data_IF_246456014457
#
_entry.id   IF_246456014457
#
_cell.length_a   1.000
_cell.length_b   1.000
_cell.length_c   1.000
_cell.angle_alpha   90.00
_cell.angle_beta   90.00
_cell.angle_gamma   90.00
#
_symmetry.space_group_name_H-M   'P 1'
#
loop_
_entity.id
_entity.type
_entity.pdbx_description
1 polymer ?
#
# COMPACT_ATOMS: atom_id res chain seq x y z
N UNK A 1 -6.75 5.74 -21.00
CA UNK A 1 -8.29 4.27 -20.91
C UNK A 1 -9.38 5.52 -19.74
N UNK A 2 -10.62 4.56 -19.72
CA UNK A 2 -11.27 5.28 -18.61
C UNK A 2 -10.88 5.27 -17.36
N UNK A 3 -11.68 5.70 -16.39
CA UNK A 3 -11.41 5.61 -14.86
C UNK A 3 -12.14 4.21 -14.10
N UNK A 4 -11.76 3.21 -13.80
CA UNK A 4 -12.35 2.09 -13.09
C UNK A 4 -13.92 2.55 -13.36
N UNK A 5 -14.29 3.48 -12.14
CA UNK A 5 -15.46 4.19 -12.21
C UNK A 5 -15.65 5.42 -11.67
N UNK A 6 -16.88 6.20 -11.59
CA UNK A 6 -16.77 7.73 -11.46
C UNK A 6 -16.79 7.78 -9.74
N UNK A 7 -16.36 6.90 -8.68
CA UNK A 7 -16.13 7.01 -7.23
C UNK A 7 -14.71 7.98 -7.42
N UNK A 8 -13.54 7.33 -8.06
CA UNK A 8 -12.84 7.76 -8.22
C UNK A 8 -12.15 9.30 -8.83
N UNK A 9 -13.08 9.66 -9.04
CA UNK A 9 -13.00 11.37 -9.81
C UNK A 9 -12.84 11.67 -8.64
N UNK A 10 -12.05 13.09 -8.76
CA UNK A 10 -12.11 13.93 -7.65
C UNK A 10 -12.68 15.35 -6.95
N UNK A 11 -13.77 14.83 -5.85
CA UNK A 11 -14.61 15.81 -5.51
C UNK A 11 -14.93 16.09 -4.31
N UNK A 12 -13.32 16.17 -3.35
CA UNK A 12 -13.02 16.47 -2.11
C UNK A 12 -13.84 15.46 -0.73
N UNK A 13 -14.77 15.00 -1.56
CA UNK A 13 -15.59 13.22 -0.38
C UNK A 13 -14.61 12.12 0.20
N UNK A 14 -14.65 12.29 1.16
CA UNK A 14 -13.83 11.63 2.37
C UNK A 14 -14.40 9.97 1.62
N UNK A 15 -14.05 9.21 1.76
CA UNK A 15 -14.76 7.27 1.20
C UNK A 15 -14.41 7.09 2.20
N UNK A 16 -13.97 7.55 3.47
CA UNK A 16 -14.07 7.06 4.74
C UNK A 16 -14.78 7.55 5.56
N UNK A 17 -15.10 7.21 7.04
CA UNK A 17 -15.51 8.54 8.27
C UNK A 17 -14.38 8.85 8.94
N UNK A 18 -14.19 9.81 8.58
CA UNK A 18 -13.48 10.76 9.27
C UNK A 18 -13.81 11.44 10.88
N UNK A 19 -12.63 11.36 11.65
CA UNK A 19 -12.99 11.85 12.81
C UNK A 19 -13.02 13.98 12.82
N UNK A 20 -13.34 14.03 13.90
CA UNK A 20 -12.95 15.77 13.83
C UNK A 20 -11.54 15.98 14.02
N UNK A 21 -10.18 15.23 14.15
CA UNK A 21 -8.89 15.40 13.88
C UNK A 21 -8.46 15.40 12.16
N UNK A 22 -9.00 14.20 12.09
CA UNK A 22 -8.78 13.75 10.57
C UNK A 22 -9.33 15.14 9.78
N UNK A 23 -10.78 15.31 9.90
CA UNK A 23 -11.33 16.24 9.02
C UNK A 23 -10.15 17.64 9.37
N UNK A 24 -10.31 17.78 10.29
CA UNK A 24 -8.92 19.31 10.48
C UNK A 24 -8.03 18.88 9.49
N UNK A 25 -7.30 17.89 9.60
CA UNK A 25 -5.78 17.55 9.21
C UNK A 25 -5.81 17.17 7.45
N UNK A 26 -7.33 17.00 7.17
CA UNK A 26 -7.78 16.80 5.62
C UNK A 26 -7.93 18.16 5.32
N UNK A 27 -8.36 19.23 5.89
CA UNK A 27 -8.45 20.30 5.64
C UNK A 27 -7.61 21.54 4.98
N UNK A 28 -6.90 21.20 6.10
CA UNK A 28 -4.84 21.94 6.00
C UNK A 28 -3.93 21.19 4.89
N UNK A 29 -4.35 20.20 4.39
CA UNK A 29 -3.88 19.09 3.37
C UNK A 29 -4.16 19.89 2.38
N UNK A 30 -5.88 20.23 1.94
CA UNK A 30 -6.12 20.60 0.76
C UNK A 30 -6.06 21.56 0.91
N UNK A 31 -6.33 22.93 1.48
CA UNK A 31 -5.42 24.23 1.62
C UNK A 31 -4.36 24.38 0.99
N UNK A 32 -3.48 23.64 1.91
CA UNK A 32 -1.97 23.53 0.95
C UNK A 32 -1.95 23.11 -0.47
N UNK A 33 -2.35 22.18 -0.83
CA UNK A 33 -2.56 21.84 -2.38
C UNK A 33 -3.54 23.57 -3.00
N UNK A 34 -4.87 23.76 -2.97
CA UNK A 34 -5.25 24.57 -3.37
C UNK A 34 -4.67 25.99 -3.59
N UNK A 35 -3.58 26.01 -2.55
CA UNK A 35 -2.81 27.38 -2.78
C UNK A 35 -1.12 26.98 -3.26
N UNK A 36 -0.98 25.81 -3.76
CA UNK A 36 0.21 25.64 -4.57
C UNK A 36 1.38 25.49 -3.11
N UNK A 37 1.09 25.66 -1.92
CA UNK A 37 2.23 24.81 -1.03
C UNK A 37 2.65 23.76 -1.23
N UNK A 38 1.70 23.34 -1.05
CA UNK A 38 2.37 21.52 -1.48
C UNK A 38 2.55 21.65 -3.11
N UNK A 39 3.80 21.46 -3.49
CA UNK A 39 4.49 21.45 -5.00
C UNK A 39 4.75 20.05 -5.12
N UNK A 40 4.18 19.60 -6.54
CA UNK A 40 4.33 18.09 -6.95
C UNK A 40 4.98 18.31 -7.82
N UNK A 41 5.63 16.84 -8.27
CA UNK A 41 6.56 16.61 -9.54
C UNK A 41 5.87 15.30 -10.45
N UNK A 42 6.52 15.81 -11.08
CA UNK A 42 6.20 14.19 -12.66
C UNK A 42 7.21 13.42 -12.69
N UNK A 43 7.15 11.79 -12.25
CA UNK A 43 8.06 11.68 -12.19
C UNK A 43 8.33 10.27 -13.24
N UNK A 44 9.41 9.04 -13.42
CA UNK A 44 9.09 8.32 -14.07
C UNK A 44 8.76 6.84 -13.68
N UNK A 45 8.50 5.89 -14.28
CA UNK A 45 8.20 4.79 -13.31
C UNK A 45 9.29 4.42 -12.33
N UNK A 46 9.25 4.00 -11.59
CA UNK A 46 10.77 3.61 -10.88
C UNK A 46 10.90 2.02 -10.83
N UNK A 47 9.86 1.32 -11.52
CA UNK A 47 10.61 0.03 -11.58
C UNK A 47 11.34 0.23 -13.36
N UNK A 48 10.94 0.51 -14.20
CA UNK A 48 10.99 0.40 -15.56
C UNK A 48 11.49 1.99 -16.41
N UNK A 49 11.79 2.71 -15.92
CA UNK A 49 11.74 4.28 -16.14
C UNK A 49 11.53 4.57 -17.14
N UNK A 50 9.90 4.33 -18.24
CA UNK A 50 9.37 4.59 -19.02
C UNK A 50 8.16 6.04 -18.30
N UNK A 51 7.14 6.44 -19.35
CA UNK A 51 6.31 7.68 -19.02
C UNK A 51 5.27 7.15 -19.41
N UNK A 52 4.69 5.83 -19.71
CA UNK A 52 3.81 5.46 -20.05
C UNK A 52 2.62 4.59 -19.05
N UNK A 53 1.55 6.03 -18.60
CA UNK A 53 0.69 5.72 -17.73
C UNK A 53 -0.49 5.70 -17.86
N UNK A 54 -1.47 4.54 -17.46
CA UNK A 54 -2.77 5.04 -17.52
C UNK A 54 -3.44 5.82 -16.20
N UNK A 55 -4.57 6.53 -15.80
CA UNK A 55 -4.59 7.04 -14.75
C UNK A 55 -5.90 5.84 -14.20
N UNK A 56 -5.73 5.91 -13.05
CA UNK A 56 -6.23 4.94 -11.75
C UNK A 56 -7.41 5.74 -10.87
N UNK A 57 -7.12 6.65 -10.33
CA UNK A 57 -7.63 7.65 -9.45
C UNK A 57 -6.99 8.89 -9.32
N UNK A 58 -8.10 9.79 -8.99
CA UNK A 58 -7.56 11.18 -8.79
C UNK A 58 -7.93 11.59 -7.32
N UNK A 59 -7.91 10.58 -6.80
CA UNK A 59 -7.86 10.51 -4.84
C UNK A 59 -7.92 9.25 -4.81
N UNK A 60 -7.58 9.82 -3.07
CA UNK A 60 -7.34 8.72 -1.88
C UNK A 60 -8.25 8.35 -1.04
N UNK A 61 -8.44 7.56 -0.31
CA UNK A 61 -9.90 7.09 0.99
C UNK A 61 -10.05 8.67 1.59
N UNK A 62 -9.01 9.29 1.80
CA UNK A 62 -9.77 10.84 2.79
C UNK A 62 -10.07 11.88 1.94
N UNK A 63 -10.16 11.15 0.21
CA UNK A 63 -10.74 12.64 -0.28
C UNK A 63 -9.76 13.28 -0.65
N UNK A 64 -8.65 13.47 -0.68
CA UNK A 64 -7.54 14.36 -0.98
C UNK A 64 -7.11 13.71 -2.15
N UNK A 65 -6.38 14.85 -2.87
CA UNK A 65 -6.45 15.31 -4.68
C UNK A 65 -5.24 13.81 -4.76
N UNK A 66 -5.22 12.88 -5.24
CA UNK A 66 -4.13 11.87 -5.09
C UNK A 66 -4.14 11.64 -7.06
N UNK A 67 -2.96 11.66 -7.69
CA UNK A 67 -3.05 11.55 -9.31
C UNK A 67 -2.42 9.77 -9.01
N UNK A 68 -3.17 8.65 -8.79
CA UNK A 68 -2.54 7.42 -9.14
C UNK A 68 -2.82 7.01 -10.35
N UNK A 69 -1.62 6.34 -10.53
CA UNK A 69 -1.25 6.10 -12.13
C UNK A 69 -0.55 4.33 -12.15
N UNK A 70 -1.24 3.55 -13.48
CA UNK A 70 -0.42 2.33 -13.82
C UNK A 70 0.41 2.49 -14.67
N UNK A 71 1.63 1.54 -14.56
CA UNK A 71 2.46 1.81 -15.86
C UNK A 71 2.40 1.27 -17.16
N UNK A 72 2.33 0.60 -17.55
CA UNK A 72 2.19 0.40 -19.34
C UNK A 72 3.01 -0.68 -19.25
N UNK A 73 4.03 -0.30 -18.87
CA UNK A 73 5.31 -1.63 -19.41
C UNK A 73 5.66 -2.63 -17.95
N UNK A 74 5.24 -2.31 -17.06
CA UNK A 74 5.72 -3.24 -15.94
C UNK A 74 4.90 -3.32 -15.04
N UNK A 75 3.52 -2.68 -15.40
CA UNK A 75 2.76 -2.82 -14.15
C UNK A 75 2.33 -2.30 -12.90
N UNK A 76 3.25 -1.64 -12.67
CA UNK A 76 3.72 -1.24 -11.46
C UNK A 76 2.66 0.30 -10.99
N UNK A 77 1.57 0.16 -9.81
CA UNK A 77 1.04 1.59 -9.69
C UNK A 77 1.54 2.48 -8.87
N UNK A 78 1.61 3.50 -9.32
CA UNK A 78 2.74 4.82 -7.97
C UNK A 78 1.89 5.80 -8.59
N UNK A 79 2.46 7.12 -7.67
CA UNK A 79 1.67 8.37 -7.11
C UNK A 79 2.37 9.15 -8.32
N UNK A 80 1.58 9.61 -9.61
CA UNK A 80 2.08 10.89 -10.41
C UNK A 80 1.51 11.79 -11.04
N UNK A 81 1.82 13.38 -11.05
CA UNK A 81 2.42 13.84 -10.15
C UNK A 81 2.41 13.89 -8.41
N UNK A 82 3.83 12.96 -8.04
CA UNK A 82 3.69 13.22 -6.64
C UNK A 82 4.12 14.78 -5.43
N UNK A 83 4.17 14.30 -4.42
CA UNK A 83 4.70 15.46 -3.71
C UNK A 83 6.17 15.74 -4.29
N UNK A 84 6.96 16.65 -4.12
CA UNK A 84 8.16 16.91 -3.89
C UNK A 84 8.57 16.66 -3.03
N UNK A 85 10.08 16.01 -2.33
CA UNK A 85 10.24 15.47 -1.29
C UNK A 85 10.43 16.64 -0.13
N UNK A 86 10.39 17.80 -0.25
CA UNK A 86 10.39 19.02 0.74
C UNK A 86 8.86 18.82 0.67
N UNK A 87 7.89 18.82 0.35
CA UNK A 87 6.31 19.35 0.41
C UNK A 87 6.35 17.59 1.24
N UNK A 88 6.38 16.53 0.54
CA UNK A 88 6.50 15.11 1.55
C UNK A 88 6.60 15.14 2.81
N UNK A 89 7.91 15.39 3.23
CA UNK A 89 8.22 15.59 4.39
C UNK A 89 7.78 15.99 5.55
N UNK A 90 7.54 17.59 5.00
CA UNK A 90 6.68 18.19 5.37
C UNK A 90 5.19 17.84 6.16
N UNK A 91 4.64 17.12 5.34
CA UNK A 91 3.50 16.44 5.24
C UNK A 91 3.02 15.34 6.15
N UNK A 92 4.75 14.44 6.06
CA UNK A 92 4.72 12.89 7.13
C UNK A 92 4.99 14.28 8.26
N UNK A 93 5.44 14.99 8.67
CA UNK A 93 5.71 16.03 9.87
C UNK A 93 4.95 16.45 10.37
N UNK A 94 4.08 16.75 10.16
CA UNK A 94 2.28 17.73 10.52
C UNK A 94 1.89 16.89 10.28
N UNK A 95 1.03 16.44 9.15
CA UNK A 95 -0.58 16.18 9.17
C UNK A 95 -0.35 14.53 8.99
N UNK A 96 0.77 13.79 8.50
CA UNK A 96 0.15 12.44 8.33
C UNK A 96 -0.29 11.32 9.55
N UNK A 97 0.52 11.70 10.44
CA UNK A 97 0.13 10.30 12.14
C UNK A 97 -1.09 11.14 12.34
N UNK A 98 -1.55 12.17 12.27
CA UNK A 98 -2.92 13.05 13.03
C UNK A 98 -4.35 12.09 11.87
N UNK A 99 -4.00 12.57 10.50
CA UNK A 99 -5.18 12.46 9.82
C UNK A 99 -4.49 10.52 9.28
N UNK A 100 -3.83 9.66 9.72
CA UNK A 100 -3.93 8.57 9.68
C UNK A 100 -4.45 7.45 10.59
N UNK A 101 -4.27 8.09 11.84
CA UNK A 101 -4.06 7.23 12.66
C UNK A 101 -5.38 7.72 13.88
N UNK A 102 -5.54 8.93 13.44
CA UNK A 102 -6.70 9.93 14.39
C UNK A 102 -6.43 10.27 15.73
N UNK A 103 -5.18 10.17 16.14
CA UNK A 103 -4.96 10.46 17.74
C UNK A 103 -3.20 10.95 17.22
N UNK A 104 -3.40 11.51 18.67
CA UNK A 104 -1.83 12.13 18.61
C UNK A 104 -0.73 11.85 19.44
N UNK A 105 -0.78 10.32 19.40
CA UNK A 105 0.09 9.38 20.99
C UNK A 105 0.22 7.97 20.64
N UNK A 106 1.69 7.38 20.70
CA UNK A 106 1.62 5.87 20.66
C UNK A 106 1.28 5.34 21.56
N UNK A 107 -0.07 4.46 21.67
CA UNK A 107 -0.72 3.61 22.63
C UNK A 107 -0.19 2.13 23.32
N UNK A 108 -0.47 1.50 24.31
CA UNK A 108 -0.05 0.10 24.05
C UNK A 108 -0.36 -0.91 23.53
N UNK A 109 -1.98 -0.58 22.94
CA UNK A 109 -2.58 -1.40 21.54
C UNK A 109 -1.42 -1.31 20.00
N UNK A 110 -0.96 0.21 19.82
CA UNK A 110 0.14 0.14 18.68
C UNK A 110 1.32 -1.05 18.72
N UNK A 111 1.51 -0.70 20.43
CA UNK A 111 2.51 -1.67 20.51
C UNK A 111 2.31 -3.37 20.41
N UNK A 112 1.30 -3.76 21.12
CA UNK A 112 1.29 -4.79 20.64
C UNK A 112 0.53 -5.52 19.50
N UNK A 113 -0.20 -4.69 18.51
CA UNK A 113 -0.39 -5.08 17.66
C UNK A 113 0.83 -5.47 16.26
N UNK A 114 1.61 -4.33 16.58
CA UNK A 114 3.12 -4.15 15.93
C UNK A 114 4.00 -5.43 16.52
N UNK A 115 3.50 -5.47 17.73
CA UNK A 115 4.19 -6.91 18.48
C UNK A 115 3.79 -8.35 17.67
N UNK A 116 2.46 -8.55 17.32
CA UNK A 116 1.90 -9.45 16.90
C UNK A 116 1.63 -9.75 15.54
N UNK A 117 2.52 -8.72 14.87
CA UNK A 117 2.65 -8.29 13.60
C UNK A 117 4.34 -8.99 13.50
N UNK A 118 5.19 -8.78 14.63
CA UNK A 118 6.71 -9.56 14.77
C UNK A 118 6.72 -10.45 14.68
N UNK A 119 5.00 -11.13 15.68
CA UNK A 119 5.97 -13.03 15.47
C UNK A 119 5.57 -13.48 14.38
N UNK A 120 4.45 -13.06 13.49
CA UNK A 120 4.29 -13.50 11.86
C UNK A 120 5.37 -13.22 11.24
N UNK A 121 5.82 -12.18 11.62
CA UNK A 121 7.03 -12.03 10.86
C UNK A 121 8.30 -12.91 11.03
N UNK A 122 8.94 -13.16 12.31
CA UNK A 122 9.31 -13.86 12.61
C UNK A 122 9.02 -15.34 12.25
N UNK A 123 8.21 -15.76 12.34
CA UNK A 123 7.56 -17.43 12.10
C UNK A 123 7.99 -17.39 10.51
N UNK A 124 7.78 -16.56 9.81
CA UNK A 124 8.27 -16.88 7.97
C UNK A 124 9.19 -16.77 7.73
N UNK A 125 10.03 -16.20 8.53
CA UNK A 125 11.35 -16.17 8.55
C UNK A 125 12.55 -16.95 9.19
N UNK A 126 12.21 -17.52 10.57
CA UNK A 126 12.70 -19.09 10.67
C UNK A 126 13.10 -19.99 10.25
N UNK A 127 12.57 -20.19 9.11
CA UNK A 127 13.00 -21.53 8.29
C UNK A 127 13.78 -21.15 7.54
N UNK A 128 14.69 -19.87 7.63
CA UNK A 128 15.24 -19.27 6.51
C UNK A 128 16.89 -19.38 7.18
N UNK A 129 16.57 -19.80 8.71
CA UNK A 129 17.95 -19.48 9.59
C UNK A 129 18.22 -20.32 9.30
N UNK A 130 20.01 -20.25 9.37
CA UNK A 130 21.19 -21.32 9.10
C UNK A 130 21.68 -21.20 10.23
N UNK A 131 21.41 -20.35 11.49
CA UNK A 131 22.51 -20.46 12.64
C UNK A 131 21.53 -19.89 13.90
N UNK A 132 22.66 -20.39 15.64
CA UNK A 132 21.81 -19.77 16.51
C UNK A 132 21.17 -18.68 16.36
N UNK A 133 19.95 -18.50 16.79
CA UNK A 133 19.27 -17.55 17.15
C UNK A 133 19.43 -16.10 17.50
N UNK A 134 20.40 -16.50 18.30
CA UNK A 134 21.23 -15.67 19.46
C UNK A 134 22.07 -14.98 18.74
N UNK A 135 22.70 -15.15 17.49
CA UNK A 135 23.86 -14.74 16.26
C UNK A 135 23.23 -13.70 15.60
N UNK A 136 21.77 -13.65 15.19
CA UNK A 136 21.16 -12.79 14.58
C UNK A 136 21.00 -11.31 14.96
N UNK A 137 21.73 -10.44 14.32
CA UNK A 137 21.08 -9.18 14.27
C UNK A 137 20.19 -8.42 13.45
N UNK A 138 19.18 -8.00 13.78
CA UNK A 138 17.67 -7.74 13.01
C UNK A 138 17.66 -5.95 12.89
N UNK A 139 17.37 -5.28 12.44
CA UNK A 139 17.65 -3.85 12.19
C UNK A 139 15.68 -3.85 11.54
N UNK A 140 14.85 -2.96 12.16
CA UNK A 140 13.86 -2.67 11.51
C UNK A 140 14.33 -1.40 11.22
N UNK A 141 13.10 -1.10 10.03
CA UNK A 141 13.68 0.32 9.33
C UNK A 141 11.92 0.96 9.34
N UNK A 142 12.10 2.30 9.92
CA UNK A 142 10.65 2.61 10.26
C UNK A 142 9.83 1.96 11.90
N UNK A 143 10.59 1.60 12.68
CA UNK A 143 10.02 0.94 13.90
C UNK A 143 8.64 1.35 14.73
N UNK A 144 8.40 2.46 14.11
CA UNK A 144 7.70 3.00 15.35
C UNK A 144 8.29 2.65 16.66
N UNK A 145 7.02 2.44 17.65
CA UNK A 145 7.41 1.94 19.00
C UNK A 145 7.90 0.61 19.55
N UNK A 146 8.66 -0.07 18.46
CA UNK A 146 9.45 -1.51 18.58
C UNK A 146 8.82 -2.59 18.47
N UNK A 147 7.60 -2.64 18.20
CA UNK A 147 6.68 -3.97 18.94
C UNK A 147 7.41 -5.21 17.95
N UNK A 148 7.82 -4.99 16.72
CA UNK A 148 8.24 -6.30 15.63
C UNK A 148 9.54 -6.65 16.54
N UNK A 149 10.55 -5.49 16.61
CA UNK A 149 11.47 -6.04 17.25
C UNK A 149 11.89 -6.85 18.60
N UNK A 150 10.36 -6.10 19.21
CA UNK A 150 10.55 -7.35 20.95
C UNK A 150 10.07 -8.46 20.41
N UNK A 151 9.40 -8.93 19.37
CA UNK A 151 8.90 -10.26 19.21
C UNK A 151 10.48 -11.43 18.94
N UNK A 152 11.26 -10.80 18.13
CA UNK A 152 12.52 -10.87 17.63
C UNK A 152 13.64 -11.17 18.78
N UNK A 153 13.79 -10.21 19.38
CA UNK A 153 14.49 -10.12 20.94
C UNK A 153 13.93 -11.04 21.91
N UNK A 154 12.94 -11.53 22.32
CA UNK A 154 12.14 -12.56 22.72
C UNK A 154 13.07 -13.65 22.16
N UNK A 155 12.93 -14.20 21.21
CA UNK A 155 13.86 -14.64 20.70
C UNK A 155 14.67 -15.33 20.87
N UNK A 156 15.52 -14.12 21.17
CA UNK A 156 16.93 -13.88 21.39
C UNK A 156 17.91 -13.41 20.50
N UNK A 157 17.34 -13.11 19.71
CA UNK A 157 18.23 -11.65 18.71
C UNK A 157 18.50 -10.73 18.97
N UNK A 158 19.88 -10.03 18.23
CA UNK A 158 20.27 -8.92 18.68
C UNK A 158 19.55 -8.10 17.38
N UNK A 159 18.75 -6.77 18.46
CA UNK A 159 17.73 -5.89 17.68
C UNK A 159 18.39 -4.36 17.76
N UNK A 160 18.13 -3.86 17.03
CA UNK A 160 18.08 -2.23 16.78
C UNK A 160 16.84 -1.80 15.58
N UNK A 161 16.32 -0.58 16.69
CA UNK A 161 14.95 0.05 15.23
C UNK A 161 15.89 1.67 14.80
N UNK A 162 15.15 2.18 13.92
CA UNK A 162 15.23 3.11 13.29
C UNK A 162 13.64 4.11 13.02
N UNK A 163 13.14 5.20 13.26
CA UNK A 163 12.34 5.63 12.86
C UNK A 163 12.12 7.47 13.15
N UNK A 164 11.71 8.38 12.62
CA UNK A 164 11.91 9.56 12.21
C UNK A 164 10.84 10.75 13.46
N UNK A 165 10.30 9.49 14.03
CA UNK A 165 9.05 9.88 15.02
C UNK A 165 9.29 9.36 16.96
N UNK A 166 9.94 10.43 17.08
CA UNK A 166 10.91 10.09 18.46
C UNK A 166 9.78 10.39 19.55
N UNK A 167 8.50 10.54 19.63
CA UNK A 167 7.73 10.14 20.34
C UNK A 167 7.14 8.49 21.15
N UNK A 168 7.03 7.54 19.73
CA UNK A 168 6.87 6.16 19.20
C UNK A 168 8.22 5.79 20.24
N UNK A 169 9.52 6.33 19.48
CA UNK A 169 10.79 5.58 19.65
C UNK A 169 11.09 5.69 21.69
N UNK A 170 11.13 6.90 22.04
CA UNK A 170 10.86 6.99 23.31
C UNK A 170 9.52 5.98 24.11
N UNK A 171 8.69 5.68 23.89
CA UNK A 171 7.69 4.77 24.33
C UNK A 171 8.61 3.49 24.21
N UNK A 172 9.04 2.53 23.17
CA UNK A 172 9.89 1.84 23.08
C UNK A 172 10.92 1.40 24.03
N UNK A 173 11.80 2.71 23.95
CA UNK A 173 13.11 2.54 25.13
C UNK A 173 12.41 2.76 26.67
N UNK A 174 11.66 3.89 27.19
CA UNK A 174 10.87 3.60 28.45
C UNK A 174 10.46 2.40 28.73
N UNK A 175 9.46 1.70 28.07
CA UNK A 175 8.51 0.96 28.45
C UNK A 175 9.21 -0.49 28.08
N UNK A 176 9.92 -0.87 27.27
CA UNK A 176 10.36 -1.95 26.53
C UNK A 176 11.83 -2.23 26.72
N UNK A 177 12.96 -1.04 26.58
CA UNK A 177 14.14 -1.12 27.01
C UNK A 177 15.07 -1.19 25.40
N UNK A 178 14.17 -0.97 24.55
CA UNK A 178 14.44 -1.23 23.11
C UNK A 178 15.67 -0.24 22.83
N UNK A 179 16.66 -0.78 21.97
CA UNK A 179 17.56 -0.21 20.95
C UNK A 179 16.79 0.60 19.69
N UNK A 180 16.61 1.86 20.00
CA UNK A 180 16.00 2.42 18.82
C UNK A 180 16.59 4.00 18.63
N UNK A 181 16.36 4.03 17.77
CA UNK A 181 17.52 5.55 17.34
C UNK A 181 16.47 6.23 16.11
N UNK A 182 16.26 7.73 16.59
CA UNK A 182 15.70 8.62 15.73
C UNK A 182 16.61 8.81 14.61
N UNK A 183 15.97 8.85 13.26
CA UNK A 183 16.78 8.94 12.05
C UNK A 183 16.25 8.24 10.88
N UNK A 184 17.18 8.17 9.67
CA UNK A 184 16.51 6.87 8.68
C UNK A 184 17.81 6.36 8.64
N UNK A 185 17.88 5.60 7.26
CA UNK A 185 18.78 4.37 7.35
C UNK A 185 20.10 5.16 6.62
N UNK A 186 20.04 6.26 5.93
CA UNK A 186 21.11 7.35 5.74
C UNK A 186 21.62 7.49 6.94
N UNK A 187 21.30 7.60 7.87
CA UNK A 187 22.17 8.25 9.38
C UNK A 187 22.47 7.15 10.18
N UNK A 188 22.59 5.45 9.82
CA UNK A 188 23.14 4.84 10.17
C UNK A 188 24.65 4.49 9.79
N UNK A 189 24.76 4.71 11.33
CA UNK A 189 26.13 4.07 12.11
C UNK A 189 26.00 2.54 12.97
N UNK A 190 26.54 1.96 12.19
CA UNK A 190 26.34 0.67 12.63
C UNK A 190 27.76 -0.36 12.78
N UNK A 191 28.33 -1.20 13.93
CA UNK A 191 29.30 -2.02 14.77
C UNK A 191 29.96 -2.76 13.68
N UNK A 192 28.53 -3.46 13.41
CA UNK A 192 28.17 -4.75 12.92
C UNK A 192 26.94 -5.03 11.43
N UNK A 193 27.02 -5.01 10.39
CA UNK A 193 25.96 -5.37 9.34
C UNK A 193 25.10 -5.91 10.09
N UNK A 194 23.92 -5.71 9.54
CA UNK A 194 22.38 -6.71 10.14
C UNK A 194 22.31 -7.65 9.15
N UNK A 195 21.85 -9.22 10.12
CA UNK A 195 21.83 -10.34 9.27
C UNK A 195 20.22 -10.44 8.13
N UNK A 196 19.11 -9.16 8.90
CA UNK A 196 17.89 -9.48 8.69
C UNK A 196 17.84 -7.83 8.75
N UNK A 197 17.24 -7.25 7.68
CA UNK A 197 16.71 -6.11 7.48
C UNK A 197 15.37 -6.01 7.14
N UNK A 198 14.37 -5.39 8.50
CA UNK A 198 13.10 -5.29 8.02
C UNK A 198 12.83 -3.84 7.57
N UNK A 199 11.73 -4.39 6.67
CA UNK A 199 10.52 -3.12 6.59
C UNK A 199 9.37 -3.68 6.35
N UNK A 200 8.69 -3.22 7.49
CA UNK A 200 6.66 -3.22 7.52
C UNK A 200 5.97 -2.09 7.54
N UNK A 201 5.17 -1.98 6.14
CA UNK A 201 5.09 -0.86 6.26
C UNK A 201 5.34 0.84 6.31
N UNK A 202 6.60 0.47 5.32
CA UNK A 202 7.40 1.47 5.43
C UNK A 202 8.00 1.73 3.43
N UNK A 203 8.18 0.75 3.04
CA UNK A 203 9.02 1.14 2.11
C UNK A 203 8.29 1.96 0.95
N UNK A 204 6.77 1.54 0.56
CA UNK A 204 5.77 2.33 0.13
C UNK A 204 5.93 3.76 0.33
N UNK A 205 6.12 4.34 1.01
CA UNK A 205 6.47 5.68 2.23
C UNK A 205 7.66 6.73 1.44
N UNK A 206 8.40 5.69 0.92
CA UNK A 206 10.11 6.27 0.81
C UNK A 206 10.14 6.71 -0.58
N UNK A 207 10.27 7.93 -1.17
CA UNK A 207 10.40 8.51 -2.73
C UNK A 207 11.24 7.98 -3.38
N UNK A 208 12.42 7.95 -3.39
CA UNK A 208 13.81 7.63 -3.51
C UNK A 208 13.91 6.12 -3.16
N UNK A 209 13.78 5.44 -3.85
CA UNK A 209 13.70 3.47 -3.67
C UNK A 209 14.71 2.90 -4.34
N UNK A 210 15.78 3.46 -5.31
CA UNK A 210 16.90 3.30 -5.78
C UNK A 210 17.97 3.67 -4.65
N UNK A 211 17.84 5.15 -3.89
CA UNK A 211 18.82 5.18 -2.91
C UNK A 211 18.61 4.32 -1.79
N UNK A 212 17.51 3.97 -1.54
CA UNK A 212 17.08 3.39 -0.36
C UNK A 212 17.74 1.59 -0.77
N UNK A 213 17.43 1.03 -1.40
CA UNK A 213 18.05 -0.30 -2.07
C UNK A 213 19.50 -0.30 -2.03
N UNK A 214 20.27 1.20 -2.69
CA UNK A 214 21.91 0.76 -2.58
C UNK A 214 21.82 1.22 -0.97
N UNK A 215 21.44 1.81 -0.27
CA UNK A 215 21.80 1.73 1.57
C UNK A 215 21.71 0.55 2.13
N UNK A 216 20.17 -0.26 1.81
CA UNK A 216 20.08 -1.45 2.32
C UNK A 216 21.41 -2.58 1.64
N UNK A 217 21.36 -2.32 0.61
CA UNK A 217 22.68 -3.19 0.14
C UNK A 217 23.84 -3.18 1.02
N UNK A 218 24.44 -2.14 0.81
CA UNK A 218 25.28 -1.89 1.45
C UNK A 218 25.47 -2.31 3.19
N UNK A 219 24.78 -1.84 3.69
CA UNK A 219 24.20 -2.40 5.26
C UNK A 219 24.24 -3.82 5.08
N UNK A 220 23.73 -4.55 4.67
CA UNK A 220 23.35 -5.96 5.00
C UNK A 220 24.63 -6.66 4.85
N UNK A 221 24.41 -7.90 5.40
CA UNK A 221 25.11 -8.63 5.78
C UNK A 221 25.69 -10.07 4.50
N UNK A 222 26.61 -10.29 3.82
CA UNK A 222 26.60 -10.87 2.46
C UNK A 222 25.52 -12.17 2.86
N UNK A 223 25.37 -12.61 3.18
CA UNK A 223 24.34 -14.30 3.51
C UNK A 223 22.83 -13.61 4.42
N UNK A 224 22.68 -11.93 4.31
CA UNK A 224 21.40 -11.32 5.31
C UNK A 224 20.51 -11.30 4.21
N UNK A 225 18.91 -11.69 5.03
CA UNK A 225 18.17 -11.42 4.33
C UNK A 225 17.30 -9.72 4.28
N UNK A 226 16.77 -9.62 3.37
CA UNK A 226 16.01 -8.44 3.33
C UNK A 226 14.22 -8.70 3.43
N UNK A 227 13.60 -8.92 4.45
CA UNK A 227 12.07 -8.71 4.50
C UNK A 227 11.54 -7.50 4.09
N UNK A 228 10.36 -7.40 2.93
CA UNK A 228 9.57 -6.43 3.15
C UNK A 228 7.92 -6.91 3.20
N UNK A 229 7.55 -5.73 3.92
CA UNK A 229 5.57 -6.39 4.22
C UNK A 229 5.45 -5.35 3.80
N UNK A 230 4.28 -5.06 3.02
CA UNK A 230 3.36 -3.56 2.56
C UNK A 230 2.60 -4.65 2.04
N UNK A 231 0.90 -3.24 1.90
CA UNK A 231 -0.12 -3.69 1.55
C UNK A 231 -0.58 -3.70 -0.36
N UNK A 232 -0.36 -5.21 -0.32
CA UNK A 232 -0.11 -5.62 -1.74
C UNK A 232 -1.64 -5.89 -2.91
N UNK A 233 -1.46 -4.81 -3.54
CA UNK A 233 -2.57 -4.86 -4.69
C UNK A 233 -3.81 -5.89 -5.46
N UNK A 234 -2.83 -7.31 -5.36
CA UNK A 234 -3.94 -8.35 -5.67
C UNK A 234 -3.97 -9.08 -4.40
N UNK A 235 -3.95 -8.23 -3.18
CA UNK A 235 -4.17 -8.76 -1.90
C UNK A 235 -5.81 -7.99 -1.15
N UNK A 236 -6.45 -7.09 -1.90
CA UNK A 236 -7.23 -5.75 -1.41
C UNK A 236 -8.69 -6.60 -0.53
N UNK A 237 -8.90 -7.84 -2.07
CA UNK A 237 -10.00 -8.64 -0.90
C UNK A 237 -10.04 -8.88 0.29
N UNK A 238 -9.00 -9.32 1.16
CA UNK A 238 -8.39 -9.54 2.14
C UNK A 238 -8.53 -8.96 3.14
N UNK A 239 -7.55 -7.87 2.83
CA UNK A 239 -7.55 -6.40 3.59
C UNK A 239 -8.69 -5.35 3.56
N UNK A 240 -8.74 -4.66 2.58
CA UNK A 240 -9.76 -3.98 2.22
C UNK A 240 -10.95 -4.16 1.90
N UNK A 241 -11.66 -5.63 1.63
CA UNK A 241 -13.13 -5.69 1.53
C UNK A 241 -13.32 -5.87 -0.46
N UNK A 242 -12.36 -5.98 -0.97
CA UNK A 242 -12.61 -5.60 -2.11
C UNK A 242 -12.45 -4.14 -2.59
N UNK A 243 -12.58 -3.43 -1.27
CA UNK A 243 -12.11 -2.08 -2.40
C UNK A 243 -11.07 -1.36 -2.59
N UNK A 244 -10.55 -1.08 -3.82
CA UNK A 244 -9.29 -0.46 -4.51
C UNK A 244 -9.21 0.90 -3.64
N UNK A 245 -10.49 1.48 -3.19
CA UNK A 245 -10.28 2.85 -2.97
C UNK A 245 -9.33 3.06 -1.46
N UNK A 246 -10.01 2.14 -0.38
CA UNK A 246 -9.47 2.42 0.58
C UNK A 246 -7.86 1.90 0.56
N UNK A 247 -7.39 0.89 -0.14
CA UNK A 247 -5.87 0.90 0.11
C UNK A 247 -5.33 2.29 -0.97
N UNK A 248 -6.19 3.11 -1.00
CA UNK A 248 -5.25 4.00 -1.77
C UNK A 248 -5.13 5.29 -0.65
N UNK A 249 -3.75 5.83 -0.38
CA UNK A 249 -3.34 6.96 0.68
C UNK A 249 -2.46 7.78 0.15
N UNK A 250 -2.51 8.72 0.28
CA UNK A 250 -1.80 10.23 -0.14
C UNK A 250 -0.24 9.82 0.17
N UNK A 251 0.24 8.92 1.29
CA UNK A 251 1.45 8.83 1.57
C UNK A 251 2.06 7.87 1.12
N UNK A 252 1.43 6.82 0.78
CA UNK A 252 1.56 5.68 -0.16
C UNK A 252 1.81 6.08 -1.54
N UNK A 253 3.35 6.50 -2.20
CA UNK A 253 3.70 6.56 -3.16
C UNK A 253 3.22 5.48 -4.27
N UNK A 254 3.80 4.21 -3.64
CA UNK A 254 4.13 2.99 -4.63
C UNK A 254 3.14 2.14 -4.02
N UNK A 255 2.25 1.16 -5.06
CA UNK A 255 1.57 0.17 -4.89
C UNK A 255 2.14 -0.85 -5.44
N UNK A 256 2.77 -1.98 -4.89
CA UNK A 256 3.11 -3.18 -5.46
C UNK A 256 2.05 -4.37 -5.87
N UNK A 257 2.44 -5.04 -6.89
CA UNK A 257 2.22 -6.67 -6.65
C UNK A 257 3.36 -7.36 -6.27
N UNK A 258 3.63 -8.66 -5.71
CA UNK A 258 4.92 -9.20 -5.45
C UNK A 258 5.98 -9.05 -6.89
N UNK A 259 5.12 -8.90 -7.94
CA UNK A 259 5.90 -9.02 -8.86
C UNK A 259 6.40 -7.66 -9.07
N UNK A 260 5.80 -7.01 -9.82
CA UNK A 260 6.84 -5.62 -9.22
C UNK A 260 7.25 -5.00 -8.15
N UNK A 261 7.40 -5.46 -7.46
CA UNK A 261 8.41 -5.40 -6.06
C UNK A 261 9.62 -5.80 -6.23
N UNK A 262 9.31 -7.18 -7.03
CA UNK A 262 10.47 -8.38 -7.37
C UNK A 262 11.27 -7.36 -8.40
N UNK A 263 10.80 -7.21 -9.41
CA UNK A 263 11.34 -6.42 -10.75
C UNK A 263 12.11 -5.66 -10.35
N UNK A 264 11.85 -4.82 -8.75
CA UNK A 264 12.61 -3.52 -8.66
C UNK A 264 13.63 -3.82 -7.97
N UNK A 265 13.85 -4.52 -7.18
CA UNK A 265 14.68 -4.98 -5.97
C UNK A 265 15.45 -5.98 -7.33
N UNK A 266 15.36 -6.78 -7.95
CA UNK A 266 16.34 -7.30 -9.04
C UNK A 266 17.14 -6.39 -9.52
N UNK A 267 17.00 -5.10 -10.09
CA UNK A 267 17.23 -4.14 -10.43
C UNK A 267 18.82 -3.78 -9.57
N UNK A 268 18.61 -3.92 -8.42
CA UNK A 268 19.92 -3.65 -7.44
C UNK A 268 20.39 -5.02 -7.05
N UNK A 269 19.89 -5.93 -7.33
CA UNK A 269 20.54 -7.48 -7.08
C UNK A 269 20.48 -8.38 -5.68
N UNK A 270 19.07 -7.93 -5.84
CA UNK A 270 17.72 -9.10 -4.37
C UNK A 270 17.28 -9.59 -5.34
N UNK A 271 16.91 -11.04 -4.37
CA UNK A 271 16.63 -12.20 -5.72
C UNK A 271 15.50 -13.00 -4.44
N UNK A 272 14.36 -12.60 -4.99
CA UNK A 272 13.20 -13.21 -4.35
C UNK A 272 13.29 -14.28 -3.92
N UNK A 273 13.30 -15.27 -2.46
CA UNK A 273 13.85 -16.04 -2.00
C UNK A 273 12.19 -16.67 -1.82
N UNK A 274 11.19 -16.08 -1.21
CA UNK A 274 9.55 -16.28 -0.63
C UNK A 274 9.00 -14.79 -1.11
N UNK A 275 7.81 -15.20 -1.29
CA UNK A 275 7.06 -14.03 -1.33
C UNK A 275 5.11 -14.12 -1.89
N UNK A 276 4.30 -13.55 -1.28
CA UNK A 276 2.79 -13.60 -1.90
C UNK A 276 2.56 -12.59 -1.88
N UNK A 277 1.06 -12.37 -2.64
CA UNK A 277 0.47 -11.12 -3.20
C UNK A 277 0.09 -10.18 -1.64
N UNK A 278 -0.04 -10.54 -0.84
CA UNK A 278 0.25 -9.61 0.52
C UNK A 278 1.24 -8.97 0.77
N UNK A 279 2.21 -9.16 -0.67
CA UNK A 279 3.44 -8.28 -0.42
C UNK A 279 4.03 -9.04 0.66
N UNK A 280 4.14 -10.45 1.25
CA UNK A 280 5.24 -10.15 2.17
C UNK A 280 6.62 -10.90 2.01
N UNK A 281 7.58 -10.57 1.88
CA UNK A 281 8.76 -10.75 0.81
C UNK A 281 9.80 -11.12 1.47
N UNK A 282 10.60 -12.39 1.28
CA UNK A 282 12.27 -12.52 1.72
C UNK A 282 12.71 -12.27 0.35
N UNK A 283 13.90 -11.71 0.57
CA UNK A 283 15.22 -11.29 -0.26
C UNK A 283 16.51 -12.17 -0.01
N UNK A 284 17.64 -11.80 -0.64
CA UNK A 284 18.77 -12.09 -0.42
C UNK A 284 19.63 -11.28 -1.79
N UNK A 285 20.69 -11.48 -1.27
CA UNK A 285 21.80 -10.40 -2.07
C UNK A 285 22.56 -11.45 -3.13
N UNK A 286 22.54 -13.22 -2.29
CA UNK A 286 22.82 -14.06 -3.31
C UNK A 286 22.72 -14.54 -4.46
N UNK A 287 23.92 -14.52 -5.73
CA UNK A 287 22.95 -14.58 -7.22
C UNK A 287 23.12 -16.21 -7.27
N UNK A 288 23.20 -16.76 -6.03
CA UNK A 288 23.36 -18.21 -6.82
C UNK A 288 21.74 -18.91 -6.48
N UNK A 289 20.61 -17.75 -6.09
CA UNK A 289 19.18 -17.80 -5.76
C UNK A 289 18.12 -17.75 -7.46
N UNK A 290 19.12 -17.27 -8.13
CA UNK A 290 18.79 -17.33 -9.79
C UNK A 290 19.50 -18.06 -10.96
N UNK A 291 18.89 -18.63 -11.73
CA UNK A 291 19.23 -19.22 -12.69
C UNK A 291 19.08 -18.19 -14.13
N UNK A 292 18.51 -16.80 -13.77
CA UNK A 292 17.87 -15.92 -15.04
C UNK A 292 18.74 -14.37 -14.42
N UNK A 293 19.21 -13.99 -15.62
CA UNK A 293 19.24 -12.60 -15.78
C UNK A 293 18.09 -11.74 -15.94
N UNK A 294 18.20 -10.64 -15.08
CA UNK A 294 17.41 -9.98 -14.69
C UNK A 294 16.35 -9.34 -16.17
N UNK A 295 15.38 -9.88 -15.88
CA UNK A 295 14.15 -8.77 -16.84
C UNK A 295 12.54 -8.59 -16.32
N UNK A 296 12.73 -7.18 -16.46
CA UNK A 296 11.60 -6.47 -15.87
C UNK A 296 10.02 -7.40 -16.68
N UNK A 297 9.13 -8.21 -16.13
CA UNK A 297 7.97 -8.65 -16.14
C UNK A 297 7.16 -7.78 -16.62
N UNK A 298 6.05 -7.46 -17.48
CA UNK A 298 5.04 -6.57 -17.57
C UNK A 298 3.81 -7.72 -16.63
N UNK A 299 3.26 -6.78 -15.22
CA UNK A 299 1.76 -6.93 -14.30
C UNK A 299 0.63 -6.61 -15.20
N UNK A 300 0.73 -5.26 -16.04
CA UNK A 300 -0.43 -4.36 -16.44
C UNK A 300 -1.55 -5.13 -16.55
N UNK A 301 -1.59 -5.53 -17.62
CA UNK A 301 -2.78 -6.22 -18.17
C UNK A 301 -3.46 -7.50 -16.44
N UNK A 302 -2.80 -7.90 -15.95
CA UNK A 302 -2.68 -8.97 -14.95
C UNK A 302 -3.67 -8.00 -13.95
N UNK A 303 -2.99 -6.92 -13.61
CA UNK A 303 -3.04 -5.62 -12.92
C UNK A 303 -4.65 -4.77 -13.14
N UNK A 304 -4.95 -4.40 -14.05
CA UNK A 304 -6.25 -4.13 -14.37
C UNK A 304 -7.36 -5.04 -14.73
N UNK A 305 -6.89 -6.41 -15.55
CA UNK A 305 -8.25 -7.63 -15.16
C UNK A 305 -8.77 -7.40 -13.14
N UNK A 306 -7.49 -7.48 -12.75
CA UNK A 306 -7.89 -7.76 -11.07
C UNK A 306 -8.58 -6.40 -10.53
N UNK A 307 -7.93 -5.31 -11.14
CA UNK A 307 -9.04 -4.03 -10.15
C UNK A 307 -10.46 -3.98 -11.04
N UNK A 308 -10.34 -4.97 -12.27
CA UNK A 308 -11.98 -4.04 -13.29
C UNK A 308 -12.49 -5.36 -12.28
N UNK A 309 -12.12 -6.72 -12.32
CA UNK A 309 -13.17 -7.48 -11.23
C UNK A 309 -13.48 -6.70 -9.87
N UNK A 310 -12.67 -6.69 -8.86
CA UNK A 310 -12.59 -6.06 -8.38
C UNK A 310 -13.84 -4.77 -8.06
N UNK A 311 -13.61 -3.90 -8.79
CA UNK A 311 -14.48 -2.98 -8.88
C UNK A 311 -15.87 -3.51 -9.54
N UNK A 312 -15.85 -4.29 -10.25
CA UNK A 312 -17.45 -4.98 -10.48
C UNK A 312 -18.01 -5.45 -9.19
N UNK A 313 -17.28 -6.27 -8.46
CA UNK A 313 -18.08 -6.65 -7.28
C UNK A 313 -18.37 -5.87 -6.44
N UNK A 314 -17.92 -4.43 -6.00
CA UNK A 314 -17.89 -3.59 -5.17
C UNK A 314 -19.20 -2.90 -5.38
N UNK A 315 -19.45 -2.45 -7.25
CA UNK A 315 -20.16 -2.00 -7.36
C UNK A 315 -21.90 -3.21 -7.35
N UNK A 316 -21.42 -4.02 -7.22
CA UNK A 316 -22.82 -5.13 -7.68
C UNK A 316 -23.15 -5.26 -6.43
N UNK A 317 -22.06 -5.10 -5.28
CA UNK A 317 -22.88 -5.39 -3.55
C UNK A 317 -23.24 -4.12 -3.59
N UNK A 318 -22.54 -2.63 -3.55
CA UNK A 318 -23.36 -1.42 -3.61
C UNK A 318 -24.74 -1.37 -3.62
N UNK A 319 -24.81 -2.08 -4.75
CA UNK A 319 -26.33 -1.80 -5.66
C UNK A 319 -27.32 -2.98 -5.01
N UNK A 320 -26.94 -3.91 -4.49
CA UNK A 320 -27.69 -4.98 -3.66
C UNK A 320 -28.00 -3.95 -2.16
N UNK A 321 -27.26 -3.56 -1.72
CA UNK A 321 -27.33 -2.65 -0.48
C UNK A 321 -27.82 -1.65 -0.86
N UNK A 322 -28.21 -0.97 -1.65
CA UNK A 322 -29.12 -0.14 -2.11
C UNK A 322 -30.62 -0.33 -2.51
N UNK A 323 -30.41 -1.65 -2.90
CA UNK A 323 -31.70 -1.71 -3.52
C UNK A 323 -32.69 -2.45 -2.30
N UNK A 324 -31.80 -3.47 -1.25
CA UNK A 324 -32.62 -3.88 -0.31
C UNK A 324 -32.95 -2.57 0.93
N UNK A 325 -32.52 -1.51 0.65
CA UNK A 325 -32.67 -0.06 1.62
C UNK A 325 -33.59 0.72 0.74
N UNK A 326 -34.78 -0.07 -0.15
CA UNK A 326 -35.27 0.96 -1.54
C UNK A 326 -34.98 1.63 -2.05
N UNK A 327 -33.60 2.55 -2.04
CA UNK A 327 -33.16 3.36 -2.67
C UNK A 327 -32.61 2.85 -4.45
N UNK A 328 -33.40 2.67 -4.73
CA UNK A 328 -33.67 2.41 -6.79
C UNK A 328 -32.67 2.48 -7.59
N UNK A 329 -32.64 4.35 -7.36
CA UNK A 329 -31.91 5.37 -8.33
C UNK A 329 -30.18 4.93 -8.28
N UNK A 330 -30.08 4.92 -6.84
CA UNK A 330 -29.00 4.35 -6.35
C UNK A 330 -28.17 3.00 -6.56
N UNK A 331 -29.05 2.29 -6.58
CA UNK A 331 -29.32 0.90 -7.04
C UNK A 331 -28.56 0.67 -8.46
N UNK A 332 -29.88 1.03 -9.35
CA UNK A 332 -29.37 1.13 -10.48
C UNK A 332 -27.86 1.65 -11.18
N UNK A 333 -27.39 2.44 -10.87
CA UNK A 333 -26.68 3.42 -11.39
C UNK A 333 -25.34 2.69 -11.09
N UNK A 334 -25.14 1.69 -9.81
CA UNK A 334 -24.53 0.78 -9.17
C UNK A 334 -24.22 -0.42 -10.14
N UNK A 335 -25.08 -0.72 -10.43
CA UNK A 335 -25.62 -1.86 -11.32
C UNK A 335 -25.13 -1.74 -12.99
N UNK A 336 -25.75 -0.35 -13.18
CA UNK A 336 -25.12 -0.16 -14.51
C UNK A 336 -23.60 0.19 -14.94
N UNK A 337 -22.85 0.15 -13.74
CA UNK A 337 -21.59 0.33 -13.80
C UNK A 337 -20.91 -1.12 -13.59
N UNK A 338 -21.33 -1.82 -12.99
CA UNK A 338 -21.61 -3.27 -12.87
C UNK A 338 -21.14 -4.05 -14.28
N UNK A 339 -22.52 -3.71 -15.11
CA UNK A 339 -22.52 -4.00 -16.43
C UNK A 339 -21.38 -3.24 -17.68
N UNK A 340 -20.99 -2.28 -17.15
CA UNK A 340 -20.13 -1.58 -17.84
C UNK A 340 -18.72 -1.93 -18.00
N UNK A 341 -18.25 -2.40 -16.35
CA UNK A 341 -17.06 -2.92 -16.73
C UNK A 341 -17.21 -4.47 -17.15
N UNK A 342 -17.95 -5.35 -16.64
CA UNK A 342 -18.32 -6.52 -17.38
C UNK A 342 -19.44 -7.06 -18.23
N UNK A 343 -19.83 -6.45 -19.71
CA UNK A 343 -20.85 -6.35 -20.35
C UNK A 343 -21.68 -7.75 -20.51
N UNK A 344 -20.65 -8.82 -20.12
CA UNK A 344 -21.43 -10.17 -20.37
C UNK A 344 -22.02 -10.89 -19.19
N UNK A 345 -21.43 -10.47 -17.92
CA UNK A 345 -22.25 -10.44 -16.88
C UNK A 345 -24.45 -10.75 -16.41
N UNK A 346 -24.27 -11.89 -16.55
CA UNK A 346 -25.84 -11.98 -17.25
C UNK A 346 -26.43 -11.78 -15.86
N UNK A 347 -26.21 -11.78 -14.69
CA UNK A 347 -26.54 -12.07 -13.11
C UNK A 347 -26.31 -10.40 -13.17
N UNK A 348 -25.87 -9.48 -13.21
CA UNK A 348 -25.71 -8.00 -12.62
C UNK A 348 -26.57 -7.03 -13.77
N UNK A 349 -26.75 -7.67 -15.40
CA UNK A 349 -27.84 -7.32 -15.77
C UNK A 349 -29.54 -7.76 -15.64
N UNK A 350 -29.21 -9.02 -14.74
CA UNK A 350 -30.73 -9.19 -14.53
C UNK A 350 -30.90 -8.55 -13.17
N UNK A 351 -30.15 -8.01 -12.47
CA UNK A 351 -30.62 -7.14 -11.08
C UNK A 351 -30.57 -5.83 -11.59
N UNK A 352 -30.22 -5.32 -12.46
CA UNK A 352 -30.01 -4.05 -13.56
C UNK A 352 -31.39 -3.84 -14.19
N UNK A 353 -32.07 -4.68 -14.74
CA UNK A 353 -33.70 -4.93 -14.88
C UNK A 353 -34.43 -5.02 -13.91
N UNK A 354 -34.19 -5.85 -12.90
CA UNK A 354 -35.38 -5.99 -11.80
C UNK A 354 -35.39 -4.90 -11.17
N UNK A 355 -34.35 -3.93 -11.01
CA UNK A 355 -33.90 -2.60 -10.48
C UNK A 355 -34.77 -1.27 -11.38
N UNK A 356 -34.67 -1.76 -12.52
CA UNK A 356 -35.45 -0.58 -13.13
C UNK A 356 -36.78 -0.86 -13.71
N UNK A 357 -36.82 -2.17 -13.44
CA UNK A 357 -38.79 -2.17 -13.09
C UNK A 357 -39.66 -1.74 -11.30
N UNK A 358 -38.81 -1.17 -10.74
CA UNK A 358 -38.96 -0.84 -9.67
C UNK A 358 -38.60 1.08 -9.88
N UNK A 359 -38.15 1.13 -10.60
CA UNK A 359 -38.32 2.51 -11.18
C UNK A 359 -39.23 2.84 -11.79
N UNK A 360 -40.33 2.06 -12.43
CA UNK A 360 -41.35 1.99 -13.40
C UNK A 360 -40.77 2.26 -15.05
N UNK A 361 -39.23 1.89 -15.14
CA UNK A 361 -38.64 1.52 -16.62
C UNK A 361 -38.73 0.49 -17.21
N UNK A 362 -40.48 0.25 -17.37
CA UNK A 362 -40.29 -0.75 -17.77
C UNK A 362 -39.42 -1.45 -19.52
N UNK A 363 -39.87 -0.51 -20.34
CA UNK A 363 -39.03 -1.07 -21.57
C UNK A 363 -37.64 -1.06 -21.69
N UNK A 364 -36.76 -0.23 -20.50
CA UNK A 364 -35.63 -0.65 -20.66
C UNK A 364 -35.19 -1.57 -19.54
N UNK A 365 -35.82 -1.95 -18.82
CA UNK A 365 -35.99 -3.37 -17.99
C UNK A 365 -35.79 -4.39 -19.01
N UNK A 366 -36.81 -4.54 -19.93
CA UNK A 366 -37.23 -5.66 -20.78
C UNK A 366 -36.16 -5.77 -21.93
N UNK A 367 -35.54 -4.35 -22.25
CA UNK A 367 -34.26 -4.23 -22.76
C UNK A 367 -33.04 -5.16 -22.59
N UNK A 368 -32.91 -4.91 -21.30
CA UNK A 368 -31.50 -5.37 -20.21
C UNK A 368 -31.85 -6.47 -20.19
N UNK A 369 -32.92 -7.27 -19.84
CA UNK A 369 -32.96 -8.75 -20.20
C UNK A 369 -33.22 -9.31 -20.80
N UNK A 370 -33.39 -9.27 -21.98
CA UNK A 370 -33.24 -10.04 -23.36
C UNK A 370 -31.95 -9.97 -23.55
N UNK A 371 -30.88 -9.08 -22.70
CA UNK A 371 -29.49 -9.22 -23.59
C UNK A 371 -28.47 -9.91 -22.17
N UNK A 372 -29.43 -10.32 -21.34
CA UNK A 372 -29.36 -10.90 -20.41
C UNK A 372 -28.85 -12.62 -20.50
#
# INVERSE_FOLDING_TARGET
MELLSSRYVYDTNPHKLLNKLQLEMKQQVDDKVASGYYAFESVRCCVCGQRDFDLLSEKDRYGLWMSVKICQVCGLIQTNPRMTQAAYDEFYQIEYRKLYQGEDRPTNQIFYDAYLRGRNIYNYLQPWFSRPVNEYFVLEVGCGCGGVLQAFREQGCQVKGFDPGTEYLDFGRTNYGLDLVAGTLDDLVLHRSPDIIIYSHVFEHILDLHAELRTIKRALAKDGLLFIELPGVKNIENVYEGDFLLLLQNAHTYHFTLLTLTNLLQLHGFYCLAGNEVVFAIFSTDPSQTSREPTIQNDYSSVLSFLSNVESRYQVQQGLINYKNNRFFEAAEHFAEGVRLHPTNTQVRRLWAVTLMKMDRVDDAVKMWQTS
#
